data_IF_308147038527
#
_entry.id   IF_308147038527
#
_cell.length_a   1.000
_cell.length_b   1.000
_cell.length_c   1.000
_cell.angle_alpha   90.00
_cell.angle_beta   90.00
_cell.angle_gamma   90.00
#
_symmetry.space_group_name_H-M   'P 1'
#
loop_
_entity.id
_entity.type
_entity.pdbx_description
1 polymer ?
#
# COMPACT_ATOMS: atom_id res chain seq x y z
N UNK A 1 84.74 -23.98 -92.69
CA UNK A 1 85.83 -24.14 -91.35
C UNK A 1 84.95 -23.27 -90.42
N UNK A 2 85.09 -24.52 -89.48
CA UNK A 2 85.09 -24.75 -87.73
C UNK A 2 83.26 -24.05 -87.00
N UNK A 3 82.94 -24.75 -86.94
CA UNK A 3 82.55 -25.65 -85.26
C UNK A 3 81.65 -24.61 -84.17
N UNK A 4 80.94 -25.24 -83.88
CA UNK A 4 80.63 -25.65 -82.22
C UNK A 4 79.62 -24.86 -82.02
N UNK A 5 78.34 -24.84 -81.07
CA UNK A 5 77.82 -26.23 -79.87
C UNK A 5 76.76 -26.12 -80.03
N UNK A 6 76.31 -27.23 -79.61
CA UNK A 6 74.62 -27.40 -79.34
C UNK A 6 74.82 -27.51 -77.49
N UNK A 7 73.90 -26.81 -76.76
CA UNK A 7 73.22 -27.29 -75.55
C UNK A 7 71.98 -26.76 -75.36
N UNK A 8 70.79 -28.16 -75.66
CA UNK A 8 69.39 -27.79 -74.79
C UNK A 8 69.77 -27.25 -73.36
N UNK A 9 68.60 -26.63 -73.80
CA UNK A 9 68.55 -26.45 -71.76
C UNK A 9 66.81 -26.60 -71.69
N UNK A 10 66.57 -27.76 -70.67
CA UNK A 10 65.71 -27.95 -70.23
C UNK A 10 64.33 -26.95 -69.79
N UNK A 11 63.50 -26.41 -70.34
CA UNK A 11 62.29 -26.14 -69.30
C UNK A 11 61.73 -26.42 -68.77
N UNK A 12 61.61 -26.40 -67.14
CA UNK A 12 61.04 -26.83 -65.96
C UNK A 12 60.31 -26.05 -66.40
N UNK A 13 58.78 -27.23 -65.59
CA UNK A 13 57.49 -26.69 -65.51
C UNK A 13 57.13 -26.28 -64.42
N UNK A 14 56.65 -24.94 -64.08
CA UNK A 14 56.66 -24.47 -63.29
C UNK A 14 55.09 -25.16 -62.66
N UNK A 15 54.77 -25.31 -61.28
CA UNK A 15 53.91 -25.72 -61.20
C UNK A 15 52.87 -24.93 -60.71
N UNK A 16 51.63 -24.74 -61.35
CA UNK A 16 50.18 -23.96 -61.02
C UNK A 16 50.12 -23.98 -59.05
N UNK A 17 49.29 -22.77 -59.09
CA UNK A 17 49.50 -22.12 -57.67
C UNK A 17 47.96 -23.36 -57.52
N UNK A 18 48.55 -24.24 -56.52
CA UNK A 18 47.39 -24.30 -55.87
C UNK A 18 46.18 -23.16 -55.13
N UNK A 19 45.06 -23.32 -55.81
CA UNK A 19 44.16 -22.52 -55.83
C UNK A 19 43.17 -22.98 -53.56
N UNK A 20 43.47 -22.25 -53.04
CA UNK A 20 43.21 -22.58 -51.73
C UNK A 20 41.87 -22.20 -51.74
N UNK A 21 40.96 -23.37 -51.10
CA UNK A 21 39.28 -22.51 -50.87
C UNK A 21 39.15 -22.15 -49.85
N UNK A 22 39.67 -20.79 -50.17
CA UNK A 22 39.19 -20.03 -48.80
C UNK A 22 37.95 -19.49 -48.64
N UNK A 23 36.79 -20.24 -48.03
CA UNK A 23 35.45 -19.80 -47.30
C UNK A 23 34.53 -20.43 -47.69
N UNK A 24 34.21 -20.93 -46.63
CA UNK A 24 32.62 -21.79 -46.53
C UNK A 24 32.17 -21.11 -44.78
N UNK A 25 33.17 -20.36 -44.24
CA UNK A 25 32.82 -19.88 -42.82
C UNK A 25 32.29 -18.44 -42.76
N UNK A 26 32.71 -17.72 -43.68
CA UNK A 26 32.25 -15.91 -44.22
C UNK A 26 30.52 -16.11 -44.05
N UNK A 27 29.98 -16.50 -44.71
CA UNK A 27 28.51 -17.24 -45.45
C UNK A 27 27.67 -17.39 -43.94
N UNK A 28 28.64 -18.24 -43.03
CA UNK A 28 28.22 -18.74 -42.30
C UNK A 28 27.95 -18.14 -40.81
N UNK A 29 29.27 -17.27 -40.44
CA UNK A 29 29.42 -15.53 -39.58
C UNK A 29 28.48 -15.26 -40.03
N UNK A 30 28.65 -14.43 -41.21
CA UNK A 30 27.10 -13.47 -41.44
C UNK A 30 25.73 -14.21 -41.03
N UNK A 31 25.24 -15.22 -41.22
CA UNK A 31 24.15 -15.90 -41.56
C UNK A 31 24.07 -15.93 -40.02
N UNK A 32 24.84 -16.03 -38.84
CA UNK A 32 24.89 -16.26 -37.60
C UNK A 32 24.48 -14.54 -36.94
N UNK A 33 25.30 -13.55 -37.46
CA UNK A 33 25.46 -12.41 -37.06
C UNK A 33 24.00 -11.99 -37.57
N UNK A 34 23.18 -12.50 -38.57
CA UNK A 34 21.52 -11.66 -38.72
C UNK A 34 20.89 -12.77 -37.87
N UNK A 35 21.01 -14.11 -37.49
CA UNK A 35 19.76 -14.23 -36.63
C UNK A 35 20.10 -14.04 -35.01
N UNK A 36 21.58 -13.18 -34.64
CA UNK A 36 21.97 -12.84 -33.47
C UNK A 36 21.12 -11.61 -33.23
N UNK A 37 21.14 -11.02 -34.18
CA UNK A 37 20.91 -9.77 -34.82
C UNK A 37 19.40 -9.80 -34.75
N UNK A 38 18.58 -10.82 -35.47
CA UNK A 38 17.00 -10.60 -35.32
C UNK A 38 16.73 -11.47 -34.02
N UNK A 39 17.12 -11.94 -33.36
CA UNK A 39 16.68 -12.24 -31.99
C UNK A 39 17.38 -11.16 -31.35
N UNK A 40 18.08 -10.45 -30.97
CA UNK A 40 18.36 -8.95 -30.20
C UNK A 40 17.34 -7.91 -30.45
N UNK A 41 17.03 -8.01 -31.70
CA UNK A 41 16.03 -7.15 -32.06
C UNK A 41 14.62 -7.26 -32.13
N UNK A 42 14.23 -8.56 -31.64
CA UNK A 42 12.94 -9.43 -31.36
C UNK A 42 12.67 -9.28 -29.84
N UNK A 43 13.91 -9.44 -29.05
CA UNK A 43 14.18 -9.42 -27.39
C UNK A 43 13.98 -7.82 -27.19
N UNK A 44 14.75 -6.51 -27.98
CA UNK A 44 14.86 -5.53 -27.99
C UNK A 44 13.54 -4.74 -28.07
N UNK A 45 12.79 -5.12 -29.59
CA UNK A 45 11.24 -4.54 -29.67
C UNK A 45 9.98 -5.31 -28.47
N UNK A 46 10.36 -6.45 -28.01
CA UNK A 46 9.28 -6.81 -27.00
C UNK A 46 9.80 -5.98 -25.80
N UNK A 47 10.80 -5.79 -25.14
CA UNK A 47 11.37 -4.54 -24.48
C UNK A 47 10.11 -3.16 -24.68
N UNK A 48 9.82 -2.70 -26.10
CA UNK A 48 9.58 -1.59 -26.24
C UNK A 48 7.76 -1.42 -26.54
N UNK A 49 7.33 -2.51 -26.36
CA UNK A 49 5.71 -2.53 -26.10
C UNK A 49 5.49 -1.32 -24.40
N UNK A 50 5.03 -0.34 -24.96
CA UNK A 50 4.76 1.25 -24.19
C UNK A 50 3.69 0.64 -23.42
N UNK A 51 3.82 0.37 -21.98
CA UNK A 51 2.47 0.13 -20.39
C UNK A 51 1.95 0.95 -21.02
N UNK A 52 0.33 1.15 -20.90
CA UNK A 52 -0.53 1.73 -20.93
C UNK A 52 -1.47 1.58 -19.45
N UNK A 53 -2.12 2.43 -18.90
CA UNK A 53 -2.96 2.51 -18.33
C UNK A 53 -3.90 2.11 -18.36
N UNK A 54 -4.88 0.88 -17.42
CA UNK A 54 -5.79 0.37 -17.12
C UNK A 54 -6.36 0.27 -15.57
N UNK A 55 -7.51 1.00 -16.00
CA UNK A 55 -8.45 1.20 -14.31
C UNK A 55 -9.37 0.28 -14.29
N UNK A 56 -9.22 0.04 -12.75
CA UNK A 56 -10.75 -1.12 -12.22
C UNK A 56 -11.04 -1.01 -11.36
N UNK A 57 -12.71 -0.79 -10.84
CA UNK A 57 -12.97 -0.18 -9.12
C UNK A 57 -13.72 -1.44 -9.05
N UNK A 58 -13.72 -1.88 -7.94
CA UNK A 58 -14.65 -2.96 -7.45
C UNK A 58 -14.94 -2.29 -6.15
N UNK A 59 -15.89 -2.93 -4.95
CA UNK A 59 -16.81 -2.62 -3.98
C UNK A 59 -16.30 -3.75 -3.13
N UNK A 60 -15.46 -2.83 -2.09
CA UNK A 60 -14.65 -4.13 -1.06
C UNK A 60 -14.29 -3.27 0.00
N UNK A 61 -14.44 -3.98 1.34
CA UNK A 61 -13.85 -3.16 2.55
C UNK A 61 -14.82 -2.08 2.80
N UNK A 62 -16.28 -2.32 2.72
CA UNK A 62 -16.89 -1.33 2.25
C UNK A 62 -17.26 -0.20 1.63
N UNK A 63 -16.09 0.23 0.74
CA UNK A 63 -15.69 1.16 0.83
C UNK A 63 -15.37 0.57 -1.63
N UNK A 64 -15.31 1.87 -2.37
CA UNK A 64 -14.85 1.71 -3.74
C UNK A 64 -13.09 1.34 -3.17
N UNK A 65 -12.55 0.01 -4.00
CA UNK A 65 -11.39 -0.17 -4.71
C UNK A 65 -11.07 0.19 -5.72
N UNK A 66 -10.06 1.71 -5.90
CA UNK A 66 -10.05 2.22 -7.56
C UNK A 66 -8.66 1.47 -7.70
N UNK A 67 -8.02 0.67 -8.49
CA UNK A 67 -7.01 0.00 -9.11
C UNK A 67 -6.65 0.89 -10.44
N UNK A 68 -5.25 1.80 -10.49
CA UNK A 68 -4.70 1.91 -11.60
C UNK A 68 -3.32 0.96 -11.64
N UNK A 69 -3.07 0.34 -13.34
CA UNK A 69 -1.96 -0.23 -13.34
C UNK A 69 -1.59 0.13 -14.70
N UNK A 70 -0.13 0.13 -14.99
CA UNK A 70 0.00 0.15 -16.24
C UNK A 70 0.84 -1.84 -16.48
N UNK A 71 0.42 -1.61 -17.75
CA UNK A 71 0.57 -3.03 -18.36
C UNK A 71 0.73 -2.79 -19.74
N UNK A 72 1.36 -4.19 -20.63
CA UNK A 72 1.60 -4.40 -21.82
C UNK A 72 0.36 -4.55 -22.67
N UNK A 73 -0.63 -5.27 -22.04
CA UNK A 73 -1.81 -5.31 -22.71
C UNK A 73 -3.12 -5.77 -21.84
N UNK A 74 -4.15 -5.74 -22.15
CA UNK A 74 -5.65 -5.79 -21.36
C UNK A 74 -5.76 -6.92 -20.93
N UNK A 75 -4.84 -8.07 -21.52
CA UNK A 75 -4.73 -9.65 -20.64
C UNK A 75 -3.91 -9.81 -19.72
N UNK A 76 -2.87 -8.68 -19.60
CA UNK A 76 -1.85 -8.73 -18.31
C UNK A 76 -2.90 -7.81 -17.58
N UNK A 77 -3.39 -7.11 -17.77
CA UNK A 77 -3.86 -6.12 -16.69
C UNK A 77 -5.04 -6.92 -16.09
N UNK A 78 -6.13 -7.47 -16.36
CA UNK A 78 -7.09 -8.44 -16.69
C UNK A 78 -6.73 -9.79 -15.48
N UNK A 79 -5.72 -10.97 -15.58
CA UNK A 79 -4.80 -11.34 -15.27
C UNK A 79 -4.36 -10.78 -13.22
N UNK A 80 -3.77 -9.75 -13.57
CA UNK A 80 -3.50 -8.74 -12.25
C UNK A 80 -4.74 -8.38 -11.76
N UNK A 81 -5.55 -7.50 -12.09
CA UNK A 81 -6.90 -7.32 -11.54
C UNK A 81 -7.52 -8.36 -11.10
N UNK A 82 -8.16 -9.68 -11.58
CA UNK A 82 -8.31 -10.46 -10.90
C UNK A 82 -7.98 -11.21 -9.53
N UNK A 83 -6.51 -11.60 -9.76
CA UNK A 83 -5.41 -11.81 -8.79
C UNK A 83 -5.71 -10.90 -7.28
N UNK A 84 -5.93 -9.81 -7.70
CA UNK A 84 -5.26 -8.78 -7.08
C UNK A 84 -6.81 -8.56 -5.85
N UNK A 85 -7.98 -8.56 -6.54
CA UNK A 85 -9.16 -8.47 -5.91
C UNK A 85 -9.25 -9.62 -5.40
N UNK A 86 -9.05 -11.01 -5.97
CA UNK A 86 -9.36 -12.15 -5.35
C UNK A 86 -8.58 -12.38 -4.02
N UNK A 87 -7.46 -11.84 -4.19
CA UNK A 87 -6.50 -11.82 -2.57
C UNK A 87 -6.83 -10.94 -1.94
N UNK A 88 -7.57 -9.53 -2.07
CA UNK A 88 -8.44 -8.75 -1.47
C UNK A 88 -9.40 -9.49 -0.78
N UNK A 89 -10.40 -9.67 -1.37
CA UNK A 89 -11.65 -10.28 -0.86
C UNK A 89 -11.15 -11.94 0.16
N UNK A 90 -10.46 -12.48 -0.09
CA UNK A 90 -9.94 -13.40 0.68
C UNK A 90 -9.41 -12.98 2.38
N UNK A 91 -8.50 -11.56 2.14
CA UNK A 91 -8.06 -10.86 3.62
C UNK A 91 -9.33 -10.28 4.01
N UNK A 92 -10.29 -9.48 3.65
CA UNK A 92 -11.15 -9.24 4.07
C UNK A 92 -12.00 -10.10 4.58
N UNK A 93 -12.38 -11.19 4.20
CA UNK A 93 -12.99 -12.27 4.92
C UNK A 93 -12.52 -12.69 6.21
N UNK A 94 -11.03 -12.39 6.41
CA UNK A 94 -10.43 -13.26 7.87
C UNK A 94 -10.26 -12.35 8.51
N UNK A 95 -10.28 -10.74 8.35
CA UNK A 95 -10.15 -9.62 9.18
C UNK A 95 -11.58 -8.97 8.94
N UNK A 96 -12.41 -9.58 8.58
CA UNK A 96 -13.76 -8.90 8.96
C UNK A 96 -14.56 -8.85 10.40
N UNK A 97 -15.13 -8.14 10.80
CA UNK A 97 -15.59 -7.48 11.52
C UNK A 97 -17.29 -8.18 12.15
N UNK A 98 -17.49 -7.94 10.91
CA UNK A 98 -18.76 -8.54 10.85
C UNK A 98 -19.14 -9.82 10.29
N UNK A 99 -18.29 -10.58 9.97
CA UNK A 99 -18.61 -11.95 9.23
C UNK A 99 -18.49 -12.97 10.36
N UNK A 100 -19.69 -13.46 11.38
CA UNK A 100 -19.20 -14.16 11.62
C UNK A 100 -18.06 -15.58 11.97
N UNK A 101 -17.65 -15.86 10.49
CA UNK A 101 -16.67 -16.86 10.05
C UNK A 101 -15.20 -16.24 10.20
N UNK A 102 -15.20 -14.84 9.81
CA UNK A 102 -13.75 -14.56 9.80
C UNK A 102 -13.07 -14.74 11.24
N UNK A 103 -11.84 -14.40 11.52
CA UNK A 103 -10.51 -15.07 12.54
C UNK A 103 -11.33 -13.70 13.08
N UNK A 104 -11.37 -12.66 12.95
CA UNK A 104 -11.43 -11.77 13.95
C UNK A 104 -12.80 -11.70 14.95
N UNK A 105 -14.26 -12.01 14.08
CA UNK A 105 -15.48 -12.49 15.12
C UNK A 105 -15.29 -13.78 15.60
N UNK A 106 -13.91 -14.39 15.54
CA UNK A 106 -14.14 -15.95 16.54
C UNK A 106 -13.61 -15.45 17.79
N UNK A 107 -12.31 -15.06 16.93
CA UNK A 107 -11.49 -13.97 18.78
C UNK A 107 -12.33 -13.12 19.40
N UNK A 108 -12.89 -12.58 18.97
CA UNK A 108 -14.20 -11.47 19.45
C UNK A 108 -15.11 -12.55 20.71
N UNK A 109 -15.64 -13.47 20.03
CA UNK A 109 -16.37 -14.07 20.33
C UNK A 109 -16.35 -15.22 21.87
N UNK A 110 -15.01 -15.44 21.75
CA UNK A 110 -14.21 -16.21 22.39
C UNK A 110 -13.86 -15.44 23.71
N UNK A 111 -13.53 -14.58 23.69
CA UNK A 111 -12.82 -13.32 25.06
C UNK A 111 -13.17 -13.67 25.91
N UNK A 112 -12.34 -13.82 27.36
CA UNK A 112 -12.67 -14.13 28.58
C UNK A 112 -12.61 -16.10 28.58
N UNK A 113 -13.11 -16.67 27.85
CA UNK A 113 -13.30 -18.52 27.60
C UNK A 113 -12.25 -18.97 27.21
N UNK A 114 -10.94 -18.86 25.87
CA UNK A 114 -10.30 -19.32 25.51
C UNK A 114 -9.35 -19.04 23.81
N UNK A 115 -8.13 -19.19 24.16
CA UNK A 115 -7.42 -19.10 22.80
C UNK A 115 -8.02 -19.43 21.58
N UNK A 116 -7.73 -18.83 20.54
CA UNK A 116 -8.46 -19.24 19.05
C UNK A 116 -7.23 -19.22 18.42
N UNK A 117 -7.53 -20.23 17.50
CA UNK A 117 -6.38 -20.55 16.18
C UNK A 117 -7.28 -19.61 15.02
N UNK A 118 -6.03 -18.91 14.52
CA UNK A 118 -6.19 -18.05 13.36
C UNK A 118 -5.48 -18.47 12.13
N UNK A 119 -5.63 -17.68 11.02
CA UNK A 119 -4.43 -17.58 10.55
C UNK A 119 -2.92 -16.42 10.12
N UNK A 120 -2.33 -17.09 9.89
CA UNK A 120 -0.79 -16.47 9.89
C UNK A 120 -0.70 -14.62 9.61
N UNK A 121 -1.46 -14.62 8.82
CA UNK A 121 -2.26 -13.21 8.50
C UNK A 121 -2.77 -12.38 9.29
N UNK A 122 -3.87 -13.17 10.00
CA UNK A 122 -4.42 -12.39 11.38
C UNK A 122 -3.63 -12.21 12.44
N UNK A 123 -2.80 -13.14 12.61
CA UNK A 123 -1.74 -12.68 13.84
C UNK A 123 -0.88 -11.70 13.29
N UNK A 124 -0.21 -11.56 12.44
CA UNK A 124 0.57 -10.49 11.61
C UNK A 124 -0.36 -9.19 11.93
N UNK A 125 -1.44 -9.59 11.22
CA UNK A 125 -1.89 -7.64 11.60
C UNK A 125 -2.37 -7.35 12.94
N UNK A 126 -2.80 -8.31 14.13
CA UNK A 126 -2.91 -8.27 15.25
C UNK A 126 -1.53 -8.08 16.23
N UNK A 127 -0.35 -8.80 15.79
CA UNK A 127 1.18 -8.16 16.30
C UNK A 127 1.41 -6.65 16.03
N UNK A 128 0.90 -6.47 14.56
CA UNK A 128 1.63 -5.70 14.37
C UNK A 128 0.65 -4.23 14.68
N UNK A 129 -0.75 -4.42 15.06
CA UNK A 129 -1.74 -3.29 15.51
C UNK A 129 -1.06 -3.30 17.09
N UNK A 130 -0.60 -4.41 18.13
CA UNK A 130 -0.02 -4.07 18.95
C UNK A 130 1.20 -3.22 18.96
N UNK A 131 2.13 -3.66 17.91
CA UNK A 131 3.26 -2.29 17.66
C UNK A 131 2.86 -1.17 17.96
N UNK A 132 1.93 -0.71 16.79
CA UNK A 132 1.52 0.37 16.93
C UNK A 132 0.94 1.47 18.18
N UNK A 133 -0.19 0.29 18.88
CA UNK A 133 -0.75 0.28 19.95
C UNK A 133 0.58 1.13 21.06
N UNK A 134 2.00 0.52 21.04
CA UNK A 134 2.99 0.86 22.05
C UNK A 134 3.57 1.98 21.56
N UNK A 135 3.82 2.55 20.16
CA UNK A 135 4.25 3.05 19.91
C UNK A 135 3.94 4.63 19.93
N UNK A 136 2.36 4.37 19.79
CA UNK A 136 1.85 5.36 20.06
C UNK A 136 0.92 5.62 21.44
N UNK A 137 1.63 5.03 22.74
CA UNK A 137 1.26 4.84 24.07
C UNK A 137 -0.03 4.82 24.25
N UNK A 138 -1.08 3.83 23.68
CA UNK A 138 -2.21 3.45 23.43
C UNK A 138 -3.12 4.61 22.87
N UNK A 139 -2.44 5.13 22.15
CA UNK A 139 -3.51 6.26 21.52
C UNK A 139 -4.05 5.47 20.02
N UNK A 140 -3.52 4.79 19.25
CA UNK A 140 -3.96 3.58 18.87
C UNK A 140 -4.15 2.22 19.37
N UNK A 141 -5.75 2.03 19.72
CA UNK A 141 -5.67 0.24 20.69
C UNK A 141 -6.43 -0.06 19.53
N UNK A 142 -5.99 -1.39 19.17
CA UNK A 142 -7.20 -2.59 18.81
C UNK A 142 -8.32 -3.20 19.66
N UNK A 143 -8.44 -2.83 20.66
CA UNK A 143 -9.26 -3.37 21.87
C UNK A 143 -10.43 -2.15 22.06
N UNK A 144 -10.11 -1.51 21.30
CA UNK A 144 -11.58 -0.11 21.30
C UNK A 144 -13.04 -0.48 20.82
N UNK A 145 -13.24 -1.70 19.97
CA UNK A 145 -14.61 -2.40 19.56
C UNK A 145 -15.52 -1.87 20.88
N UNK A 146 -15.21 -2.20 21.86
CA UNK A 146 -16.47 -2.55 23.24
C UNK A 146 -17.06 -0.70 22.77
N UNK A 147 -16.35 0.32 23.14
CA UNK A 147 -16.00 1.48 22.74
C UNK A 147 -17.28 2.07 21.28
N UNK A 148 -16.56 1.87 20.37
CA UNK A 148 -17.27 1.79 19.26
C UNK A 148 -18.79 1.46 18.99
N UNK A 149 -18.81 -0.13 19.57
CA UNK A 149 -20.27 -0.53 19.98
C UNK A 149 -21.18 0.17 20.37
N UNK A 150 -20.67 0.62 22.06
CA UNK A 150 -21.79 1.51 22.34
C UNK A 150 -21.96 2.60 21.91
N UNK A 151 -20.84 3.44 20.64
CA UNK A 151 -21.47 4.55 20.36
C UNK A 151 -22.31 4.25 18.55
N UNK A 152 -22.51 3.08 18.94
CA UNK A 152 -23.41 2.40 17.70
C UNK A 152 -22.45 2.69 16.12
N UNK A 153 -21.51 2.94 16.03
CA UNK A 153 -20.48 3.05 15.01
C UNK A 153 -20.22 1.47 14.34
N UNK A 154 -20.78 0.87 15.06
CA UNK A 154 -20.69 -0.76 13.88
C UNK A 154 -22.29 -1.29 13.44
N UNK A 155 -22.96 -1.11 14.43
CA UNK A 155 -24.28 -1.61 13.80
C UNK A 155 -25.47 0.22 12.98
N UNK A 156 -24.85 0.66 13.44
CA UNK A 156 -25.44 2.27 12.96
C UNK A 156 -26.36 3.06 13.67
N UNK A 157 -26.36 2.33 14.98
CA UNK A 157 -27.56 2.79 15.91
C UNK A 157 -27.14 3.78 17.20
N UNK A 158 -26.34 4.68 16.46
CA UNK A 158 -25.88 5.92 16.68
C UNK A 158 -26.15 6.93 17.71
N UNK A 159 -25.72 6.63 19.15
CA UNK A 159 -26.49 7.50 20.30
C UNK A 159 -25.13 8.09 21.16
N UNK A 160 -25.06 9.04 21.91
CA UNK A 160 -24.26 9.68 22.98
C UNK A 160 -24.27 8.53 23.70
N UNK A 161 -22.96 7.75 24.32
CA UNK A 161 -23.02 6.90 25.62
C UNK A 161 -23.14 7.67 26.72
N UNK A 162 -24.18 7.31 28.00
CA UNK A 162 -23.77 8.00 29.65
C UNK A 162 -22.41 7.88 29.87
N UNK A 163 -21.74 8.53 30.74
CA UNK A 163 -20.47 8.44 31.54
C UNK A 163 -20.17 7.13 31.87
N UNK A 164 -21.01 6.78 32.58
CA UNK A 164 -21.28 5.50 33.57
C UNK A 164 -21.13 4.41 32.20
N UNK A 165 -21.60 4.23 31.36
CA UNK A 165 -21.38 3.27 30.29
C UNK A 165 -20.10 3.58 29.53
N UNK A 166 -19.33 4.76 29.46
CA UNK A 166 -18.07 4.70 28.82
C UNK A 166 -17.21 4.14 29.76
N UNK A 167 -17.42 4.55 31.27
CA UNK A 167 -16.40 4.20 32.46
C UNK A 167 -16.12 2.38 32.49
N UNK A 168 -17.71 1.77 32.23
CA UNK A 168 -17.57 0.44 32.08
C UNK A 168 -16.56 -0.29 31.01
N UNK A 169 -17.49 0.13 29.56
CA UNK A 169 -16.75 -0.42 28.53
C UNK A 169 -15.17 -0.03 28.32
N UNK A 170 -14.35 1.26 28.77
CA UNK A 170 -13.22 1.29 29.12
C UNK A 170 -12.19 0.88 29.73
N UNK A 171 -12.98 -0.01 30.23
CA UNK A 171 -11.93 -1.03 31.03
C UNK A 171 -11.85 -2.25 30.47
N UNK A 172 -12.37 -2.70 29.50
CA UNK A 172 -12.17 -3.89 28.17
C UNK A 172 -11.39 -3.23 27.61
N UNK A 173 -10.43 -2.14 27.24
CA UNK A 173 -9.88 -1.47 26.43
C UNK A 173 -8.46 -1.31 26.89
N UNK A 174 -7.34 -2.16 26.58
CA UNK A 174 -6.46 -2.44 27.28
C UNK A 174 -5.43 -3.05 25.92
N UNK A 175 -4.54 -2.69 25.03
CA UNK A 175 -4.19 -3.53 24.35
C UNK A 175 -2.27 -4.48 24.91
N UNK A 176 -2.61 -3.85 26.10
CA UNK A 176 -1.38 -4.58 26.82
C UNK A 176 -1.98 -5.96 27.26
N UNK A 177 -2.98 -6.22 27.28
CA UNK A 177 -3.82 -7.80 27.58
C UNK A 177 -4.22 -8.69 26.38
N UNK A 178 -3.30 -8.22 25.41
CA UNK A 178 -3.78 -9.08 24.37
C UNK A 178 -2.97 -9.94 23.94
N UNK A 179 -2.92 -11.11 24.29
CA UNK A 179 -1.65 -12.33 24.29
C UNK A 179 -1.94 -13.12 22.64
N UNK A 180 -1.08 -12.47 21.88
CA UNK A 180 -0.93 -12.72 19.98
C UNK A 180 0.28 -14.01 19.89
N UNK A 181 -0.25 -15.11 20.27
CA UNK A 181 1.42 -16.40 19.94
C UNK A 181 1.62 -16.24 18.57
N UNK A 182 1.86 -17.13 18.21
CA UNK A 182 2.19 -17.46 16.67
C UNK A 182 1.24 -17.59 15.93
N UNK A 183 0.44 -18.81 16.23
CA UNK A 183 -0.93 -19.56 15.28
C UNK A 183 -2.19 -18.97 16.26
N UNK A 184 -2.40 -18.55 17.41
CA UNK A 184 -3.42 -18.09 18.44
C UNK A 184 -3.30 -16.51 19.21
N UNK A 185 -4.55 -16.58 19.32
CA UNK A 185 -4.56 -15.33 20.17
C UNK A 185 -5.91 -15.40 21.14
N UNK A 186 -5.31 -14.88 22.17
CA UNK A 186 -6.63 -14.75 23.34
C UNK A 186 -6.85 -13.05 23.68
N UNK A 187 -8.23 -13.33 23.91
CA UNK A 187 -8.44 -11.92 25.36
C UNK A 187 -9.15 -12.32 26.35
N UNK A 188 -8.35 -11.84 27.37
CA UNK A 188 -8.33 -13.01 28.91
C UNK A 188 -9.71 -12.17 29.57
N UNK A 189 -10.32 -11.26 29.05
CA UNK A 189 -11.69 -10.54 29.68
C UNK A 189 -12.96 -10.82 28.68
N UNK A 190 -13.85 -11.29 29.37
CA UNK A 190 -15.24 -11.39 28.91
C UNK A 190 -15.39 -9.75 28.65
N UNK A 191 -15.81 -9.66 27.05
CA UNK A 191 -16.27 -8.57 26.73
C UNK A 191 -15.45 -7.81 25.78
N UNK A 192 -13.94 -8.06 26.22
CA UNK A 192 -13.00 -7.59 25.03
C UNK A 192 -13.53 -8.00 23.82
N UNK A 193 -13.20 -7.12 22.89
CA UNK A 193 -13.97 -7.38 21.60
C UNK A 193 -12.10 -6.24 20.60
N UNK A 194 -11.68 -6.99 19.61
CA UNK A 194 -10.85 -6.41 18.42
C UNK A 194 -11.52 -5.68 17.29
N UNK A 195 -10.91 -4.26 17.37
CA UNK A 195 -11.24 -3.61 15.69
C UNK A 195 -9.91 -3.77 15.34
N UNK A 196 -10.05 -3.89 13.80
CA UNK A 196 -8.84 -3.58 12.85
C UNK A 196 -9.01 -2.81 12.08
N UNK A 197 -10.05 -2.06 12.01
CA UNK A 197 -10.79 -0.77 10.97
C UNK A 197 -9.48 0.05 10.63
N UNK A 198 -8.77 0.77 11.99
CA UNK A 198 -7.33 1.40 11.19
C UNK A 198 -6.12 0.99 10.78
N UNK A 199 -6.32 -0.63 10.89
CA UNK A 199 -5.16 -1.49 10.25
C UNK A 199 -5.14 -2.34 9.17
N UNK A 200 -6.21 -2.89 8.86
CA UNK A 200 -6.77 -4.06 8.08
C UNK A 200 -6.54 -3.43 6.97
N UNK A 201 -6.95 -2.45 6.24
CA UNK A 201 -7.41 -2.19 5.41
C UNK A 201 -5.60 -1.84 4.67
N UNK A 202 -4.85 -1.15 4.96
CA UNK A 202 -3.41 -0.61 4.45
C UNK A 202 -3.00 -1.99 4.67
N UNK A 203 -2.99 -2.92 5.41
CA UNK A 203 -2.72 -4.70 5.06
C UNK A 203 -3.09 -4.92 3.89
N UNK A 204 -4.86 -4.69 3.69
CA UNK A 204 -4.76 -5.59 2.78
C UNK A 204 -4.41 -5.01 0.81
N UNK A 205 -4.00 -3.31 1.24
CA UNK A 205 -3.77 -2.68 -0.19
C UNK A 205 -2.09 -3.18 -0.12
N UNK A 206 -1.01 -3.49 1.08
CA UNK A 206 0.08 -4.26 1.32
C UNK A 206 -0.07 -5.22 0.77
N UNK A 207 -0.14 -6.28 0.83
CA UNK A 207 -0.68 -7.72 0.16
C UNK A 207 -1.43 -7.32 -1.67
N UNK A 208 -1.99 -6.70 -1.20
CA UNK A 208 -1.97 -6.35 -3.26
C UNK A 208 -1.17 -6.09 -3.86
N UNK A 209 -0.27 -4.64 -3.31
CA UNK A 209 0.92 -4.30 -4.14
C UNK A 209 2.56 -5.52 -4.23
N UNK A 210 1.96 -6.14 -3.18
CA UNK A 210 3.40 -7.04 -3.27
C UNK A 210 3.10 -8.26 -4.00
N UNK A 211 1.70 -8.32 -4.31
CA UNK A 211 1.42 -9.54 -5.75
C UNK A 211 1.17 -9.25 -6.40
N UNK A 212 1.18 -8.04 -7.38
CA UNK A 212 1.17 -7.09 -8.18
C UNK A 212 2.79 -7.36 -8.96
N UNK A 213 3.09 -6.72 -7.86
CA UNK A 213 4.83 -6.72 -7.76
C UNK A 213 5.37 -8.22 -8.10
N UNK A 214 5.03 -8.79 -7.57
CA UNK A 214 5.54 -10.33 -7.69
C UNK A 214 4.65 -10.95 -9.77
N UNK A 215 3.72 -10.55 -10.27
CA UNK A 215 3.26 -10.76 -10.90
C UNK A 215 4.31 -9.62 -12.39
N UNK A 216 5.44 -8.79 -11.64
CA UNK A 216 6.07 -7.52 -12.71
C UNK A 216 5.19 -6.96 -13.43
N UNK A 217 4.28 -6.12 -12.49
CA UNK A 217 3.86 -4.89 -12.49
C UNK A 217 5.07 -4.29 -11.60
N UNK A 218 5.07 -2.74 -12.61
CA UNK A 218 6.02 -2.24 -11.38
C UNK A 218 5.41 -0.33 -11.35
N UNK A 219 4.38 -0.31 -12.16
CA UNK A 219 3.46 1.28 -12.22
C UNK A 219 2.44 0.98 -11.77
N UNK A 220 1.73 1.24 -10.26
CA UNK A 220 0.26 1.12 -9.95
C UNK A 220 0.17 1.91 -8.59
N UNK A 221 -1.46 2.39 -8.61
CA UNK A 221 -2.00 2.76 -7.92
C UNK A 221 -3.06 2.02 -6.96
N UNK A 222 -3.36 1.31 -5.76
CA UNK A 222 -4.44 0.73 -5.09
C UNK A 222 -4.85 2.03 -4.20
N UNK A 223 -6.36 2.40 -4.02
CA UNK A 223 -7.02 3.27 -3.48
C UNK A 223 -8.08 2.81 -2.80
N UNK A 224 -8.35 2.47 -1.43
CA UNK A 224 -9.49 1.73 -0.86
C UNK A 224 -10.06 3.16 0.14
N UNK A 225 -10.73 3.57 -0.49
CA UNK A 225 -11.16 4.57 0.41
C UNK A 225 -10.80 5.95 0.70
N UNK A 226 -9.56 5.84 0.21
CA UNK A 226 -8.71 7.06 1.01
C UNK A 226 -7.44 6.37 1.22
N UNK A 227 -7.04 4.68 1.40
CA UNK A 227 -5.81 4.35 1.81
C UNK A 227 -5.11 3.98 0.44
N UNK A 228 -4.16 5.19 0.12
CA UNK A 228 -3.50 5.10 -1.41
C UNK A 228 -2.25 4.30 -1.11
N UNK A 229 -2.21 2.66 -1.72
CA UNK A 229 -0.66 1.83 -2.21
C UNK A 229 -0.31 2.89 -3.11
N UNK A 230 0.96 2.90 -3.71
CA UNK A 230 1.96 2.70 -4.51
C UNK A 230 3.02 2.56 -5.16
N UNK A 231 3.07 1.51 -6.14
CA UNK A 231 4.22 0.72 -6.58
C UNK A 231 4.79 1.66 -7.68
N UNK A 232 6.07 2.46 -7.52
CA UNK A 232 6.52 3.15 -8.28
C UNK A 232 5.88 4.74 -8.94
N UNK A 233 6.98 5.31 -9.90
CA UNK A 233 6.03 6.21 -10.76
C UNK A 233 5.15 5.89 -11.77
N UNK A 234 4.71 6.67 -12.17
CA UNK A 234 3.45 6.18 -13.56
C UNK A 234 4.57 5.77 -14.71
N UNK A 235 4.30 4.78 -15.82
CA UNK A 235 5.31 4.38 -16.35
C UNK A 235 5.61 5.42 -17.76
N UNK A 236 5.63 6.96 -17.62
CA UNK A 236 6.02 7.55 -18.51
C UNK A 236 7.05 8.76 -17.09
N UNK A 237 7.30 8.17 -16.15
CA UNK A 237 8.25 8.80 -15.44
C UNK A 237 7.38 9.87 -14.22
N UNK A 238 6.50 9.99 -14.83
CA UNK A 238 5.69 11.35 -13.93
C UNK A 238 5.31 11.06 -12.41
N UNK A 239 5.18 11.65 -11.67
CA UNK A 239 4.28 11.35 -10.30
C UNK A 239 2.99 10.73 -10.23
N UNK A 240 2.65 10.24 -9.39
CA UNK A 240 1.51 10.55 -8.91
C UNK A 240 1.00 11.84 -8.01
N UNK A 241 -0.08 12.05 -8.17
CA UNK A 241 -0.35 13.45 -7.62
C UNK A 241 -1.90 12.76 -6.53
N UNK A 242 -1.29 12.67 -5.52
CA UNK A 242 -2.30 12.27 -4.29
C UNK A 242 -3.01 14.08 -4.12
N UNK A 243 -4.30 14.01 -3.51
CA UNK A 243 -4.69 15.20 -3.43
C UNK A 243 -5.94 14.76 -2.05
N UNK A 244 -5.23 15.67 -1.24
CA UNK A 244 -6.18 15.65 0.12
C UNK A 244 -7.44 16.69 0.07
N UNK A 245 -8.48 15.26 0.41
CA UNK A 245 -9.53 16.53 0.67
C UNK A 245 -9.73 17.30 1.47
N UNK A 246 -10.34 18.52 1.07
CA UNK A 246 -10.81 19.76 2.60
C UNK A 246 -11.85 19.35 3.16
N UNK A 247 -11.36 19.43 4.40
CA UNK A 247 -11.70 18.98 5.35
C UNK A 247 -13.84 19.56 5.62
N UNK A 248 -14.12 20.48 5.21
CA UNK A 248 -14.83 21.05 5.27
C UNK A 248 -16.00 21.66 4.32
N UNK A 249 -15.13 21.24 2.92
CA UNK A 249 -15.71 21.94 1.43
C UNK A 249 -15.89 20.87 0.51
N UNK A 250 -16.65 19.84 0.11
CA UNK A 250 -16.31 18.97 -0.71
C UNK A 250 -16.56 19.35 -2.12
N UNK A 251 -15.59 18.11 -2.83
CA UNK A 251 -14.85 18.26 -3.95
C UNK A 251 -13.82 19.26 -3.96
N UNK A 252 -13.07 19.98 -3.05
CA UNK A 252 -12.11 20.78 -3.12
C UNK A 252 -10.80 20.02 -2.24
N UNK A 253 -9.52 20.05 -2.61
CA UNK A 253 -8.44 19.51 -2.25
C UNK A 253 -7.75 20.91 -1.03
N UNK A 254 -7.22 20.54 0.14
CA UNK A 254 -6.65 21.62 0.94
C UNK A 254 -5.19 21.13 0.58
N UNK A 255 -4.26 20.08 0.01
CA UNK A 255 -3.07 19.87 -0.44
C UNK A 255 -3.32 18.74 -1.65
N UNK A 256 -1.92 18.85 -1.99
CA UNK A 256 -1.53 17.81 -3.37
C UNK A 256 -0.29 17.20 -2.90
N UNK A 257 -0.04 15.69 -3.04
CA UNK A 257 1.51 15.53 -2.55
C UNK A 257 1.70 15.04 -3.88
N UNK A 258 2.50 15.01 -5.33
CA UNK A 258 3.25 14.37 -5.93
C UNK A 258 4.28 13.42 -5.23
N UNK A 259 3.85 11.90 -5.75
CA UNK A 259 4.64 10.71 -4.89
C UNK A 259 5.01 10.12 -6.52
N UNK A 260 6.54 9.61 -6.23
CA UNK A 260 7.23 9.01 -7.51
C UNK A 260 7.64 7.34 -6.56
N UNK A 261 7.51 7.51 -5.21
CA UNK A 261 8.35 6.32 -4.48
C UNK A 261 7.16 4.79 -4.20
N UNK A 262 7.90 3.89 -4.18
CA UNK A 262 6.79 3.04 -3.45
C UNK A 262 6.50 3.36 -2.12
N UNK A 263 5.45 3.35 -1.55
CA UNK A 263 4.84 3.48 -0.53
C UNK A 263 3.14 4.03 -0.28
N UNK A 264 2.92 4.22 0.55
CA UNK A 264 1.26 4.70 0.62
C UNK A 264 0.98 6.25 1.32
N UNK A 265 0.21 6.48 0.60
CA UNK A 265 -0.60 7.75 1.97
C UNK A 265 -2.01 7.66 2.11
N UNK A 266 -2.28 7.73 3.05
CA UNK A 266 -3.33 7.60 3.86
C UNK A 266 -3.90 8.57 4.55
N UNK A 267 -5.52 8.58 4.87
CA UNK A 267 -6.25 9.99 5.75
C UNK A 267 -7.17 9.26 6.64
N UNK A 268 -7.08 9.95 7.53
CA UNK A 268 -7.73 9.32 8.63
C UNK A 268 -8.76 11.12 8.98
N UNK A 269 -10.29 11.29 9.10
CA UNK A 269 -10.61 12.04 8.85
C UNK A 269 -11.84 12.08 9.94
N UNK A 270 -12.45 12.96 10.54
CA UNK A 270 -13.79 13.27 11.43
C UNK A 270 -15.18 13.06 10.43
N UNK A 271 -14.72 13.46 9.04
CA UNK A 271 -15.89 13.43 8.31
C UNK A 271 -16.30 12.56 7.56
N UNK A 272 -15.30 10.85 7.87
CA UNK A 272 -15.28 9.62 6.83
C UNK A 272 -16.43 9.17 7.24
N UNK A 273 -17.34 9.03 8.70
CA UNK A 273 -18.27 7.95 9.67
C UNK A 273 -18.71 8.89 10.93
N UNK A 274 -19.51 9.56 11.30
CA UNK A 274 -20.01 10.27 11.96
C UNK A 274 -21.64 10.51 12.06
N UNK A 275 -21.90 10.99 13.20
CA UNK A 275 -23.53 11.68 13.33
C UNK A 275 -23.04 13.00 13.58
N UNK A 276 -24.62 13.67 14.00
CA UNK A 276 -24.86 14.96 14.14
C UNK A 276 -25.72 15.22 15.57
N UNK A 277 -25.72 15.47 16.82
CA UNK A 277 -26.42 15.54 17.81
C UNK A 277 -26.58 17.00 18.77
N UNK A 278 -27.78 17.14 18.91
CA UNK A 278 -27.22 18.73 19.33
C UNK A 278 -26.55 19.64 18.69
N UNK A 279 -26.49 19.71 17.55
CA UNK A 279 -24.85 20.44 16.78
C UNK A 279 -23.51 19.84 16.70
N UNK A 280 -23.67 18.90 17.65
CA UNK A 280 -21.53 18.40 17.98
C UNK A 280 -21.81 17.31 16.44
N UNK A 281 -21.25 17.29 16.60
CA UNK A 281 -20.40 16.05 15.53
C UNK A 281 -19.23 14.90 16.54
N UNK A 282 -20.28 13.96 16.60
CA UNK A 282 -18.98 12.67 16.74
C UNK A 282 -18.84 11.60 16.00
N UNK A 283 -17.51 11.13 15.81
CA UNK A 283 -16.89 10.47 14.32
C UNK A 283 -16.37 9.16 15.47
N UNK A 284 -15.83 8.64 14.40
CA UNK A 284 -15.55 7.12 14.87
C UNK A 284 -13.95 6.83 15.07
N UNK A 285 -13.18 7.95 15.27
CA UNK A 285 -12.04 8.39 15.67
C UNK A 285 -11.78 7.99 17.22
N UNK A 286 -12.17 7.50 18.44
CA UNK A 286 -11.99 7.69 19.61
C UNK A 286 -10.86 7.23 20.40
N UNK A 287 -10.66 8.40 21.01
CA UNK A 287 -9.63 8.01 22.24
C UNK A 287 -9.83 7.27 23.05
N UNK A 288 -9.16 6.03 23.18
CA UNK A 288 -8.97 5.00 23.89
C UNK A 288 -9.65 5.27 25.23
N UNK A 289 -8.47 6.33 26.18
CA UNK A 289 -8.29 6.55 27.04
C UNK A 289 -9.36 7.36 27.77
N UNK A 290 -10.56 8.15 27.16
CA UNK A 290 -11.51 8.84 27.48
C UNK A 290 -12.63 8.07 26.96
N UNK A 291 -12.89 7.17 25.94
CA UNK A 291 -14.17 6.97 25.69
C UNK A 291 -14.88 7.47 24.42
N UNK A 292 -14.69 8.92 24.44
CA UNK A 292 -14.94 9.78 23.19
C UNK A 292 -14.20 10.21 21.90
N UNK A 293 -14.71 10.80 21.04
CA UNK A 293 -14.12 11.10 19.60
C UNK A 293 -12.98 12.55 20.25
N UNK A 294 -11.67 11.88 19.64
CA UNK A 294 -11.17 12.80 19.05
C UNK A 294 -11.24 13.95 19.24
N UNK A 295 -10.57 15.32 19.21
CA UNK A 295 -11.40 16.63 18.65
C UNK A 295 -10.12 17.64 18.60
N UNK A 296 -8.78 17.46 18.65
CA UNK A 296 -7.56 18.37 18.29
C UNK A 296 -7.32 18.64 16.49
N UNK A 297 -7.74 17.40 16.09
CA UNK A 297 -7.81 17.56 14.46
C UNK A 297 -9.06 17.26 13.54
N UNK A 298 -9.19 17.57 12.38
CA UNK A 298 -9.79 17.30 11.72
C UNK A 298 -9.34 15.99 10.49
N UNK A 299 -8.53 16.09 10.23
CA UNK A 299 -7.49 15.25 9.51
C UNK A 299 -6.24 15.25 9.47
N UNK A 300 -6.26 13.84 9.97
CA UNK A 300 -4.54 13.00 9.38
C UNK A 300 -4.00 12.29 8.11
N UNK A 301 -3.04 13.06 7.21
CA UNK A 301 -2.71 12.11 6.12
C UNK A 301 -1.26 11.53 6.49
N UNK A 302 -0.84 10.35 6.22
CA UNK A 302 0.24 9.57 6.79
C UNK A 302 0.81 9.31 5.43
N UNK A 303 2.23 9.66 5.34
CA UNK A 303 3.17 9.02 4.01
C UNK A 303 4.15 7.96 5.22
N UNK A 304 4.26 6.73 4.44
CA UNK A 304 4.95 6.21 4.87
C UNK A 304 5.58 4.88 3.64
N UNK A 305 6.39 4.03 4.06
CA UNK A 305 6.65 3.19 3.76
C UNK A 305 5.81 1.90 3.08
N UNK A 306 4.77 1.69 4.24
CA UNK A 306 3.69 0.97 4.12
C UNK A 306 2.29 1.48 4.39
N UNK A 307 1.51 0.94 3.61
CA UNK A 307 -0.37 1.18 3.55
C UNK A 307 -0.92 0.72 5.23
N UNK A 308 -0.29 -0.24 5.58
CA UNK A 308 -0.55 -1.09 6.88
C UNK A 308 0.23 -0.02 7.95
N UNK A 309 1.29 0.54 7.84
CA UNK A 309 2.27 1.56 8.69
C UNK A 309 1.49 3.13 8.43
N UNK A 310 0.75 3.39 7.05
CA UNK A 310 0.11 4.73 7.23
C UNK A 310 -1.22 4.88 8.01
N UNK A 311 -1.87 3.74 7.75
CA UNK A 311 -3.38 3.68 8.06
C UNK A 311 -3.07 3.57 9.61
N UNK A 312 -2.09 2.50 10.55
CA UNK A 312 -2.24 2.85 11.63
C UNK A 312 -1.99 3.73 12.90
N UNK A 313 -1.04 4.40 11.80
CA UNK A 313 -0.33 5.81 12.28
C UNK A 313 -1.21 6.57 11.86
N UNK A 314 -1.93 6.86 10.59
CA UNK A 314 -3.16 8.28 11.15
C UNK A 314 -4.53 8.06 11.91
N UNK A 315 -4.26 6.87 12.25
CA UNK A 315 -5.54 7.02 13.41
C UNK A 315 -4.43 7.04 14.62
N UNK A 316 -3.46 6.76 15.03
CA UNK A 316 -2.57 7.12 16.24
C UNK A 316 -2.59 8.66 16.29
N UNK A 317 -2.06 9.19 15.25
CA UNK A 317 -1.79 10.98 15.23
C UNK A 317 -2.95 11.41 15.72
N UNK A 318 -3.87 11.10 15.06
CA UNK A 318 -4.96 11.69 15.31
C UNK A 318 -5.53 11.98 16.95
N UNK A 319 -5.80 10.97 17.26
CA UNK A 319 -5.79 10.35 18.83
C UNK A 319 -4.41 11.41 19.78
N UNK A 320 -3.15 11.37 19.13
CA UNK A 320 -2.35 12.01 20.13
C UNK A 320 -2.53 13.30 19.90
N UNK A 321 -3.14 14.29 18.75
CA UNK A 321 -2.88 15.49 18.95
C UNK A 321 -2.01 16.22 17.91
N UNK A 322 -1.82 17.67 17.73
CA UNK A 322 -0.81 17.95 16.78
C UNK A 322 0.72 18.03 17.73
N UNK A 323 0.75 18.30 18.35
CA UNK A 323 1.91 18.20 19.38
C UNK A 323 2.91 16.82 19.30
N UNK A 324 2.16 16.22 20.45
CA UNK A 324 2.56 14.88 20.24
C UNK A 324 2.80 14.01 18.82
N UNK A 325 1.78 14.24 18.17
CA UNK A 325 1.74 13.88 17.12
C UNK A 325 2.54 14.37 15.83
N UNK A 326 2.99 15.58 15.97
CA UNK A 326 4.38 15.44 14.92
C UNK A 326 5.51 15.44 15.65
N UNK A 327 5.43 14.92 16.69
CA UNK A 327 6.81 14.77 17.38
C UNK A 327 7.01 13.34 17.31
N UNK A 328 6.17 12.66 17.54
CA UNK A 328 6.15 11.19 17.07
C UNK A 328 6.54 10.77 15.47
N UNK A 329 5.77 11.56 14.52
CA UNK A 329 6.23 11.78 13.29
C UNK A 329 7.70 11.75 12.72
N UNK A 330 8.27 12.88 13.53
CA UNK A 330 9.94 13.53 13.51
C UNK A 330 10.77 12.30 13.56
N UNK A 331 9.89 11.77 14.52
CA UNK A 331 10.99 10.90 15.61
C UNK A 331 11.51 9.07 14.64
N UNK A 332 10.17 9.09 13.89
CA UNK A 332 10.33 7.92 12.95
C UNK A 332 10.88 8.18 11.28
N UNK A 333 11.46 7.36 10.87
CA UNK A 333 12.67 7.37 10.09
C UNK A 333 11.54 6.85 8.48
N UNK A 334 11.44 7.40 7.28
CA UNK A 334 10.63 7.71 6.11
C UNK A 334 8.82 7.79 6.23
N UNK A 335 8.58 8.40 7.88
CA UNK A 335 7.40 8.60 8.00
C UNK A 335 6.95 10.12 7.98
N UNK A 336 5.91 10.46 7.01
CA UNK A 336 5.43 11.64 7.22
C UNK A 336 4.47 12.01 7.31
N UNK A 337 3.85 13.21 8.00
CA UNK A 337 2.37 13.67 7.38
C UNK A 337 2.37 15.01 7.72
N UNK A 338 0.79 15.03 7.66
CA UNK A 338 0.14 16.45 7.16
C UNK A 338 -0.67 16.67 8.16
N UNK A 339 -1.57 17.43 9.51
CA UNK A 339 -2.37 17.30 10.37
C UNK A 339 -2.94 18.21 9.99
N UNK A 340 -4.27 18.71 10.06
CA UNK A 340 -5.01 19.36 9.87
C UNK A 340 -6.03 19.76 11.02
N UNK A 341 -6.15 20.97 11.84
CA UNK A 341 -6.52 21.49 13.19
C UNK A 341 -8.28 21.85 12.85
N UNK A 342 -8.77 22.40 13.51
CA UNK A 342 -9.89 22.56 13.18
C UNK A 342 -10.37 23.64 12.96
N UNK A 343 -9.20 24.66 12.93
CA UNK A 343 -9.13 26.24 12.66
C UNK A 343 -8.92 26.04 10.92
N UNK A 344 -8.30 25.00 10.63
CA UNK A 344 -7.88 24.57 9.09
C UNK A 344 -6.29 24.88 9.10
N UNK A 345 -5.51 25.09 9.82
CA UNK A 345 -4.23 25.18 9.93
C UNK A 345 -3.70 23.94 9.59
N UNK A 346 -2.62 23.57 8.78
CA UNK A 346 -1.71 22.84 8.19
C UNK A 346 -0.47 22.59 8.94
N UNK A 347 -0.16 21.77 9.83
CA UNK A 347 0.82 20.92 10.22
C UNK A 347 1.84 20.29 9.60
N UNK A 348 2.84 20.50 8.92
CA UNK A 348 3.41 19.60 8.18
C UNK A 348 4.62 19.18 8.35
N UNK A 349 5.44 17.62 8.68
CA UNK A 349 6.22 17.61 8.99
C UNK A 349 7.16 17.52 7.75
N UNK A 350 8.85 17.45 8.39
CA UNK A 350 10.01 18.42 8.10
C UNK A 350 10.01 17.72 6.03
N UNK A 351 10.09 16.50 6.12
CA UNK A 351 10.21 16.30 4.93
C UNK A 351 9.63 16.12 3.84
N UNK A 352 8.33 16.69 4.09
CA UNK A 352 7.11 16.83 3.62
C UNK A 352 6.99 18.38 2.94
N UNK A 353 7.77 19.50 3.34
CA UNK A 353 7.48 20.98 3.51
C UNK A 353 7.47 21.08 2.12
N UNK A 354 8.83 20.86 1.31
CA UNK A 354 9.31 21.27 0.20
C UNK A 354 8.20 20.30 -0.81
N UNK A 355 7.47 19.50 -0.58
CA UNK A 355 6.96 18.26 -1.60
C UNK A 355 5.24 18.45 -1.74
N UNK A 356 4.61 19.24 -0.46
CA UNK A 356 3.34 19.61 -0.89
C UNK A 356 3.27 21.04 -1.54
N UNK A 357 2.13 20.65 -2.38
CA UNK A 357 1.44 21.81 -3.48
C UNK A 357 0.10 22.44 -2.32
N UNK A 358 0.49 23.19 -1.86
CA UNK A 358 -0.86 23.64 -1.85
C UNK A 358 -1.58 24.92 -2.79
N UNK A 359 -3.13 24.77 -2.56
CA UNK A 359 -4.42 25.27 -3.80
C UNK A 359 -3.79 26.85 -3.55
N UNK A 360 -3.74 27.37 -4.92
CA UNK A 360 -3.37 28.86 -5.10
C UNK A 360 -1.74 29.21 -4.99
N UNK A 361 -0.79 28.44 -4.59
CA UNK A 361 0.62 28.50 -4.51
C UNK A 361 0.83 28.34 -6.11
N UNK A 362 1.16 29.45 -7.31
CA UNK A 362 1.67 29.05 -8.57
C UNK A 362 2.77 28.77 -8.15
N UNK A 363 3.51 27.48 -8.17
CA UNK A 363 4.79 27.54 -8.43
C UNK A 363 5.63 27.30 -9.74
#
# INVERSE_FOLDING_TARGET
MSRFDRRKAEAGEEPAPTREKRGTLAPLIIFIAIVVFIVVALVTSRSAATERPFSYTELLMDTEVNLQIFCRGSGEARRAKEALFDEMKRLERLLSYSDPKSDLARINRAAGERPVEVSPETVEVIQKALDYSSISEGAFDPTVAPLLELWGFREGDYRVPDPDELEEAGVLVDYRLVEAGTAEVYLPRSGMALDLGGIAKGYIVDRGLALLSQSGVRHALINAGGDIGILGPKADGSPWRVGIKHPCTDGELIAVIPWMKRGAVVTSGDYERFFVEDGVRYHHILDPRTGYPASSLVSVTVVAPTAMEADALSTALFVMGPQRGLALVESLSGVEAIMVTPQLELLISSGLRDLVELPGENK
#
